data_IF_328766495409
#
_entry.id   IF_328766495409
#
_cell.length_a   1.000
_cell.length_b   1.000
_cell.length_c   1.000
_cell.angle_alpha   90.00
_cell.angle_beta   90.00
_cell.angle_gamma   90.00
#
_symmetry.space_group_name_H-M   'P 1'
#
loop_
_entity.id
_entity.type
_entity.pdbx_description
1 polymer ?
#
# COMPACT_ATOMS: atom_id res chain seq x y z
N UNK A 1 32.82 -21.48 12.86
CA UNK A 1 31.80 -21.66 12.19
C UNK A 1 30.59 -21.22 12.44
N UNK A 2 30.44 -19.96 12.29
CA UNK A 2 28.87 -19.70 12.33
C UNK A 2 28.29 -19.07 11.22
N UNK A 3 27.51 -20.02 10.46
CA UNK A 3 26.91 -19.36 9.63
C UNK A 3 25.79 -18.43 10.01
N UNK A 4 25.82 -17.25 9.82
CA UNK A 4 24.74 -15.84 9.94
C UNK A 4 23.18 -16.58 9.10
N UNK A 5 22.48 -17.42 10.23
CA UNK A 5 20.93 -17.81 8.78
C UNK A 5 20.23 -16.32 9.17
N UNK A 6 20.65 -15.49 7.61
CA UNK A 6 19.62 -14.35 7.15
C UNK A 6 18.03 -15.56 6.89
N UNK A 7 17.15 -15.03 7.91
CA UNK A 7 16.16 -15.98 7.75
C UNK A 7 15.39 -15.24 6.53
N UNK A 8 15.44 -16.80 5.31
CA UNK A 8 14.37 -16.57 4.34
C UNK A 8 13.28 -16.53 4.67
N UNK A 9 12.43 -15.77 4.46
CA UNK A 9 10.88 -16.03 4.88
C UNK A 9 10.30 -16.80 3.69
N UNK A 10 9.78 -17.92 4.51
CA UNK A 10 9.69 -19.55 3.91
C UNK A 10 8.36 -18.70 3.64
N UNK A 11 7.48 -19.23 2.53
CA UNK A 11 5.63 -18.92 2.19
C UNK A 11 4.80 -19.18 3.09
N UNK A 12 5.31 -20.49 4.07
CA UNK A 12 4.53 -21.46 5.22
C UNK A 12 4.16 -20.10 6.20
N UNK A 13 5.01 -19.65 6.67
CA UNK A 13 5.21 -18.82 7.19
C UNK A 13 4.65 -17.24 7.13
N UNK A 14 4.26 -16.62 6.15
CA UNK A 14 3.69 -15.58 5.18
C UNK A 14 2.15 -16.21 5.03
N UNK A 15 1.79 -17.72 4.97
CA UNK A 15 0.48 -17.89 4.97
C UNK A 15 0.00 -17.93 6.54
N UNK A 16 0.50 -18.37 7.32
CA UNK A 16 0.04 -18.47 8.38
C UNK A 16 0.09 -17.42 9.11
N UNK A 17 0.73 -16.23 8.99
CA UNK A 17 1.00 -14.84 9.58
C UNK A 17 -0.35 -14.13 8.32
N UNK A 18 -0.96 -14.49 7.09
CA UNK A 18 -2.22 -13.63 6.60
C UNK A 18 -3.32 -14.45 7.30
N UNK A 19 -2.94 -15.67 7.32
CA UNK A 19 -4.29 -16.74 8.53
C UNK A 19 -4.90 -15.59 9.84
N UNK A 20 -3.79 -15.48 10.41
CA UNK A 20 -3.50 -14.62 11.66
C UNK A 20 -4.27 -12.81 11.16
N UNK A 21 -4.05 -12.35 9.89
CA UNK A 21 -4.52 -11.22 9.78
C UNK A 21 -6.09 -11.30 9.27
N UNK A 22 -6.23 -12.34 8.68
CA UNK A 22 -7.65 -12.55 8.45
C UNK A 22 -8.32 -12.94 9.30
N UNK A 23 -8.08 -13.44 10.55
CA UNK A 23 -8.71 -13.37 11.51
C UNK A 23 -9.07 -12.37 12.77
N UNK A 24 -8.11 -10.88 12.40
CA UNK A 24 -7.84 -10.16 12.85
C UNK A 24 -9.08 -9.12 12.25
N UNK A 25 -8.66 -9.45 11.25
CA UNK A 25 -10.15 -8.67 10.28
C UNK A 25 -11.51 -8.96 10.45
N UNK A 26 -11.95 -10.44 10.96
CA UNK A 26 -12.91 -11.08 11.04
C UNK A 26 -13.41 -10.71 12.47
N UNK A 27 -12.64 -10.30 13.77
CA UNK A 27 -12.48 -10.48 15.10
C UNK A 27 -13.51 -8.30 15.32
N UNK A 28 -12.37 -8.02 13.98
CA UNK A 28 -13.07 -6.07 14.10
C UNK A 28 -14.61 -6.22 13.28
N UNK A 29 -14.89 -7.32 13.31
CA UNK A 29 -16.23 -6.75 12.42
C UNK A 29 -16.46 -6.58 11.02
N UNK A 30 -15.52 -7.20 10.29
CA UNK A 30 -15.00 -7.15 9.08
C UNK A 30 -14.89 -8.31 8.22
N UNK A 31 -15.22 -8.66 7.00
CA UNK A 31 -15.29 -9.46 6.10
C UNK A 31 -14.06 -9.98 5.31
N UNK A 32 -13.17 -10.83 6.11
CA UNK A 32 -11.68 -11.18 5.40
C UNK A 32 -11.62 -11.26 4.15
N UNK A 33 -12.55 -11.85 3.46
CA UNK A 33 -12.82 -12.41 1.72
C UNK A 33 -12.81 -10.49 0.94
N UNK A 34 -13.50 -9.50 1.76
CA UNK A 34 -14.07 -8.30 1.08
C UNK A 34 -13.31 -7.42 1.20
N UNK A 35 -12.08 -7.26 2.66
CA UNK A 35 -11.07 -6.21 3.18
C UNK A 35 -9.86 -6.90 2.64
N UNK A 36 -9.45 -5.86 1.04
CA UNK A 36 -8.07 -6.38 0.80
C UNK A 36 -7.08 -6.02 1.61
N UNK A 37 -6.08 -6.95 1.62
CA UNK A 37 -4.99 -7.14 2.08
C UNK A 37 -3.44 -6.63 0.98
N UNK A 38 -2.93 -5.43 1.25
CA UNK A 38 -2.04 -4.99 0.57
C UNK A 38 -0.44 -5.22 1.18
N UNK A 39 0.30 -6.28 0.86
CA UNK A 39 1.78 -6.96 1.43
C UNK A 39 2.79 -5.93 1.39
N UNK A 40 3.32 -5.19 2.43
CA UNK A 40 4.26 -4.49 2.41
C UNK A 40 5.43 -4.66 2.49
N UNK A 41 6.18 -4.80 1.10
CA UNK A 41 8.04 -5.56 1.29
C UNK A 41 8.56 -4.80 1.15
N UNK A 42 8.64 -3.22 1.96
CA UNK A 42 9.47 -2.28 1.78
C UNK A 42 10.45 -2.67 2.81
N UNK A 43 11.34 -2.43 2.36
CA UNK A 43 12.87 -3.08 3.01
C UNK A 43 13.24 -4.59 3.07
N UNK A 44 12.64 -5.16 2.62
CA UNK A 44 12.52 -6.92 1.90
C UNK A 44 13.57 -6.99 0.53
N UNK A 45 13.34 -7.96 0.51
CA UNK A 45 14.16 -8.47 -0.64
C UNK A 45 12.87 -8.88 -1.58
N UNK A 46 13.26 -9.14 -3.17
CA UNK A 46 12.11 -9.94 -3.77
C UNK A 46 11.43 -11.04 -3.60
N UNK A 47 11.85 -11.85 -2.82
CA UNK A 47 11.91 -12.72 -1.55
C UNK A 47 10.60 -12.69 -1.36
N UNK A 48 10.17 -11.28 -0.26
CA UNK A 48 9.29 -11.22 0.09
C UNK A 48 7.87 -10.89 -0.96
N UNK A 49 8.16 -10.64 -2.00
CA UNK A 49 7.05 -10.72 -2.97
C UNK A 49 6.84 -12.13 -3.31
N UNK A 50 7.60 -12.62 -3.71
CA UNK A 50 7.32 -14.13 -3.88
C UNK A 50 6.93 -14.95 -2.75
N UNK A 51 7.63 -15.01 -1.96
CA UNK A 51 6.38 -15.19 -0.81
C UNK A 51 4.80 -15.16 -0.55
N UNK A 52 4.58 -13.84 -0.93
CA UNK A 52 3.21 -12.94 -0.59
C UNK A 52 2.68 -13.68 -1.78
N UNK A 53 2.85 -13.67 -2.79
CA UNK A 53 2.29 -14.71 -3.57
C UNK A 53 1.77 -15.79 -3.94
N UNK A 54 2.92 -16.79 -3.42
CA UNK A 54 2.85 -18.13 -2.97
C UNK A 54 1.25 -18.36 -1.47
N UNK A 55 1.22 -17.14 -0.42
CA UNK A 55 0.24 -17.02 0.23
C UNK A 55 -0.95 -16.77 -0.71
N UNK A 56 -0.93 -16.06 -1.59
CA UNK A 56 -2.32 -15.83 -2.75
C UNK A 56 -2.36 -14.14 -2.33
N UNK A 57 -1.49 -13.60 -2.26
CA UNK A 57 -1.45 -11.98 -1.99
C UNK A 57 -0.97 -11.48 -3.13
N UNK A 58 -1.89 -11.15 -4.58
CA UNK A 58 -1.05 -10.33 -5.45
C UNK A 58 -1.22 -9.08 -4.90
N UNK A 59 -1.14 -8.01 -4.15
CA UNK A 59 -1.61 -6.86 -4.27
C UNK A 59 -0.37 -6.50 -3.26
N UNK A 60 0.99 -5.97 -3.98
CA UNK A 60 2.31 -5.42 -2.97
C UNK A 60 2.57 -4.02 -2.89
N UNK A 61 3.17 -3.81 -1.74
CA UNK A 61 2.79 -2.57 -1.86
C UNK A 61 4.57 -1.94 -1.30
N UNK A 62 4.53 -0.64 -1.87
CA UNK A 62 6.18 -0.33 -1.99
C UNK A 62 5.94 0.99 -1.85
N UNK A 63 7.05 1.75 -1.11
CA UNK A 63 7.27 3.51 -0.64
C UNK A 63 8.51 3.66 -1.38
N UNK A 64 8.97 3.02 -1.99
CA UNK A 64 10.52 3.70 -2.90
C UNK A 64 10.27 3.13 -4.54
N UNK A 65 10.63 4.41 -5.01
CA UNK A 65 10.15 4.06 -6.37
C UNK A 65 11.69 3.11 -7.19
N UNK A 66 12.66 3.30 -6.99
CA UNK A 66 13.94 2.58 -6.77
C UNK A 66 13.81 0.69 -6.16
N UNK A 67 12.90 0.74 -5.27
CA UNK A 67 12.83 -0.56 -4.82
C UNK A 67 11.93 -1.25 -5.02
N UNK A 68 10.82 -0.65 -5.94
CA UNK A 68 9.40 -1.22 -6.29
C UNK A 68 10.23 -1.51 -7.72
N UNK A 69 11.15 -0.24 -8.76
CA UNK A 69 11.22 -1.06 -9.95
C UNK A 69 12.46 -2.19 -9.96
N UNK A 70 13.56 -2.18 -8.98
CA UNK A 70 14.38 -3.31 -8.79
C UNK A 70 13.54 -4.29 -8.38
N UNK A 71 12.77 -4.09 -7.62
CA UNK A 71 11.87 -5.93 -7.20
C UNK A 71 10.99 -6.43 -8.21
N UNK A 72 10.24 -5.40 -9.30
CA UNK A 72 9.68 -5.78 -10.47
C UNK A 72 10.49 -6.37 -11.17
N UNK A 73 11.49 -6.00 -11.61
CA UNK A 73 12.28 -7.08 -12.45
C UNK A 73 12.85 -8.19 -11.97
N UNK A 74 13.53 -8.07 -10.86
CA UNK A 74 13.60 -9.62 -9.90
C UNK A 74 12.53 -10.48 -9.98
N UNK A 75 11.11 -10.21 -9.69
CA UNK A 75 10.27 -11.18 -9.58
C UNK A 75 10.02 -11.51 -11.16
N UNK A 76 10.07 -10.36 -12.03
CA UNK A 76 9.47 -10.90 -13.72
C UNK A 76 10.59 -12.06 -13.97
N UNK A 77 11.58 -11.59 -13.70
CA UNK A 77 12.86 -12.66 -14.01
C UNK A 77 13.23 -14.17 -13.26
N UNK A 78 12.73 -14.06 -12.27
CA UNK A 78 12.41 -15.03 -11.47
C UNK A 78 11.23 -15.86 -11.90
N UNK A 79 9.87 -15.63 -12.40
CA UNK A 79 8.35 -16.14 -12.49
C UNK A 79 8.74 -16.59 -14.15
N UNK A 80 9.20 -15.48 -15.08
CA UNK A 80 10.00 -16.33 -16.48
C UNK A 80 10.49 -17.25 -16.46
N UNK A 81 11.51 -17.77 -15.34
CA UNK A 81 12.57 -19.20 -15.29
C UNK A 81 11.77 -19.73 -15.35
N UNK A 82 10.78 -20.14 -14.65
CA UNK A 82 9.79 -21.24 -14.27
C UNK A 82 9.22 -21.56 -15.45
N UNK A 83 8.83 -20.85 -16.17
CA UNK A 83 8.22 -21.26 -17.39
C UNK A 83 6.59 -21.55 -17.05
N UNK A 84 6.20 -21.11 -15.73
CA UNK A 84 4.64 -21.56 -15.08
C UNK A 84 4.22 -20.13 -16.08
N UNK A 85 3.14 -20.68 -16.83
CA UNK A 85 1.57 -19.95 -17.28
C UNK A 85 0.59 -18.93 -16.24
N UNK A 86 0.87 -19.87 -14.99
CA UNK A 86 0.28 -19.31 -13.95
C UNK A 86 0.43 -18.52 -12.77
N UNK A 87 1.74 -17.58 -13.18
CA UNK A 87 2.00 -17.02 -12.08
C UNK A 87 1.36 -16.15 -12.29
N UNK A 88 0.56 -15.34 -10.54
CA UNK A 88 -0.31 -14.79 -10.38
C UNK A 88 0.58 -13.19 -10.54
N UNK A 89 -0.12 -12.26 -11.15
CA UNK A 89 -0.40 -10.88 -11.60
C UNK A 89 0.45 -10.13 -10.42
N UNK A 90 1.30 -9.59 -10.22
CA UNK A 90 1.87 -8.95 -8.98
C UNK A 90 0.73 -7.40 -9.29
N UNK A 91 0.29 -6.85 -8.45
CA UNK A 91 -0.61 -5.58 -8.28
C UNK A 91 0.48 -4.61 -7.40
N UNK A 92 1.33 -3.78 -8.34
CA UNK A 92 2.03 -3.07 -7.73
C UNK A 92 1.44 -1.81 -6.98
N UNK A 93 1.39 -1.58 -5.64
CA UNK A 93 0.57 -0.25 -4.70
C UNK A 93 1.18 0.70 -4.64
N UNK A 94 1.76 1.78 -4.88
CA UNK A 94 2.94 2.99 -4.61
C UNK A 94 1.67 3.60 -3.24
N UNK A 95 2.89 3.41 -2.08
CA UNK A 95 2.52 4.29 -0.79
C UNK A 95 3.46 5.44 -0.93
N UNK A 96 4.59 5.78 -1.32
CA UNK A 96 5.42 6.45 -0.40
C UNK A 96 4.73 8.06 -1.25
N UNK A 97 5.45 8.83 -1.22
CA UNK A 97 5.32 10.55 -1.05
C UNK A 97 5.81 10.45 -2.99
N UNK A 98 4.71 10.89 -3.72
CA UNK A 98 5.34 10.89 -4.91
C UNK A 98 5.92 12.12 -5.30
N UNK A 99 7.56 11.72 -5.94
CA UNK A 99 8.07 12.60 -7.08
C UNK A 99 7.90 12.84 -8.01
N UNK A 100 7.15 13.69 -8.71
CA UNK A 100 6.87 13.87 -10.49
C UNK A 100 8.26 13.53 -11.30
N UNK A 101 9.32 13.66 -11.07
CA UNK A 101 10.86 12.70 -11.75
C UNK A 101 10.85 11.28 -11.44
N UNK A 102 9.95 10.96 -10.76
CA UNK A 102 10.27 9.41 -10.98
C UNK A 102 8.60 8.55 -12.17
N UNK A 103 8.00 9.53 -11.74
CA UNK A 103 6.73 9.31 -12.16
C UNK A 103 6.56 8.41 -13.49
N UNK A 104 7.46 8.81 -14.76
CA UNK A 104 7.57 8.00 -15.89
C UNK A 104 8.30 7.10 -15.62
N UNK A 105 9.41 6.57 -15.02
CA UNK A 105 9.76 4.80 -14.63
C UNK A 105 8.62 4.03 -14.13
N UNK A 106 7.83 4.81 -13.12
CA UNK A 106 6.91 4.20 -12.22
C UNK A 106 5.41 3.61 -12.92
N UNK A 107 4.96 4.31 -14.07
CA UNK A 107 3.49 4.37 -14.59
C UNK A 107 3.11 3.24 -14.90
N UNK A 108 4.33 2.70 -15.95
CA UNK A 108 3.84 1.44 -16.45
C UNK A 108 3.62 0.07 -15.28
N UNK A 109 4.50 0.20 -14.09
CA UNK A 109 4.42 -0.83 -13.37
C UNK A 109 3.34 0.10 -12.32
N UNK A 110 3.06 0.77 -11.79
CA UNK A 110 2.08 0.86 -10.33
C UNK A 110 0.38 0.76 -10.93
N UNK A 111 0.02 -0.54 -10.31
CA UNK A 111 -1.22 -0.79 -10.51
C UNK A 111 -2.36 0.59 -9.60
N UNK A 112 -2.18 0.46 -8.72
CA UNK A 112 -2.81 2.11 -7.93
C UNK A 112 -1.28 2.63 -6.76
N UNK A 113 -1.73 4.26 -7.35
CA UNK A 113 -1.60 5.00 -6.62
C UNK A 113 -1.82 5.66 -5.07
N UNK A 114 -1.69 5.29 -4.37
CA UNK A 114 -2.33 5.49 -2.71
C UNK A 114 -1.46 6.45 -2.25
N UNK A 115 -0.52 7.65 -2.40
CA UNK A 115 -0.79 9.13 -1.92
C UNK A 115 -0.45 9.59 -2.45
N UNK A 116 -1.76 9.93 -3.53
CA UNK A 116 -1.82 11.42 -4.43
C UNK A 116 -2.16 12.53 -3.55
N UNK A 117 -1.16 13.82 -3.24
CA UNK A 117 -1.97 14.46 -2.09
C UNK A 117 -1.74 15.79 -2.68
N UNK A 118 -1.52 15.76 -4.28
CA UNK A 118 -1.18 17.51 -4.93
C UNK A 118 -1.66 16.68 -6.29
N UNK A 119 -2.29 18.15 -6.92
CA UNK A 119 -3.26 18.26 -7.92
C UNK A 119 -1.89 17.50 -9.45
N UNK A 120 -0.49 18.08 -9.11
CA UNK A 120 0.47 18.38 -9.78
C UNK A 120 1.29 16.72 -9.68
N UNK A 121 0.93 16.00 -9.20
CA UNK A 121 1.05 14.68 -8.79
C UNK A 121 -0.09 13.95 -9.91
N UNK A 122 -0.81 14.18 -9.88
CA UNK A 122 -2.08 14.05 -10.88
C UNK A 122 -1.72 14.36 -11.85
N UNK A 123 -1.29 15.08 -12.19
CA UNK A 123 -1.17 15.41 -13.60
C UNK A 123 0.27 14.60 -14.36
N UNK A 124 0.79 14.30 -13.34
CA UNK A 124 2.20 13.65 -14.12
C UNK A 124 2.06 12.27 -14.02
N UNK A 125 0.99 12.13 -13.73
CA UNK A 125 0.51 10.24 -13.58
C UNK A 125 -0.05 10.83 -15.12
N UNK A 126 -1.30 11.31 -15.12
CA UNK A 126 -2.35 11.69 -15.83
C UNK A 126 -1.46 11.33 -17.37
N UNK A 127 -0.16 12.02 -17.45
CA UNK A 127 0.51 12.30 -18.66
C UNK A 127 0.99 11.38 -19.10
N UNK A 128 1.47 9.91 -18.06
CA UNK A 128 2.17 8.99 -18.59
C UNK A 128 0.85 7.87 -18.68
N UNK A 129 0.00 8.10 -17.83
CA UNK A 129 -0.95 6.16 -17.75
C UNK A 129 -2.25 7.51 -17.74
N UNK A 130 -3.07 7.76 -18.67
CA UNK A 130 -4.59 7.88 -18.63
C UNK A 130 -5.41 7.23 -17.97
N UNK A 131 -6.05 7.48 -17.06
CA UNK A 131 -7.23 6.13 -16.51
C UNK A 131 -6.02 5.56 -15.38
N UNK A 132 -4.84 5.99 -14.82
CA UNK A 132 -4.52 5.39 -13.62
C UNK A 132 -5.06 5.33 -12.60
N UNK A 133 -5.23 4.07 -11.76
CA UNK A 133 -5.93 4.06 -10.75
C UNK A 133 -5.49 5.04 -9.57
N UNK A 134 -6.09 5.84 -8.49
CA UNK A 134 -5.60 6.65 -7.97
C UNK A 134 -6.34 6.55 -6.32
N UNK A 135 -5.60 6.85 -5.06
CA UNK A 135 -6.47 7.67 -4.14
C UNK A 135 -6.12 8.56 -3.68
N UNK A 136 -6.56 9.39 -3.60
CA UNK A 136 -6.00 10.48 -2.90
C UNK A 136 -5.74 10.68 -1.04
N UNK A 137 -4.37 10.74 -0.38
CA UNK A 137 -3.80 10.72 0.54
C UNK A 137 -4.43 12.07 1.31
N UNK A 138 -5.16 11.33 2.69
CA UNK A 138 -5.82 12.57 3.43
C UNK A 138 -4.89 12.41 4.49
N UNK A 139 -4.23 13.47 5.23
CA UNK A 139 -3.19 14.08 6.05
C UNK A 139 -4.06 13.95 7.38
N UNK A 140 -3.73 13.34 8.42
CA UNK A 140 -5.30 13.39 9.56
C UNK A 140 -4.35 13.80 11.02
N UNK A 141 -3.04 13.86 10.16
CA UNK A 141 -2.35 14.08 12.16
C UNK A 141 -2.11 15.12 12.38
N UNK A 142 -2.05 16.78 11.69
CA UNK A 142 -1.95 17.83 11.80
C UNK A 142 -0.31 17.91 11.72
N UNK A 143 0.49 16.95 11.55
CA UNK A 143 1.84 17.11 11.99
C UNK A 143 2.59 18.14 10.62
N UNK A 144 3.41 18.97 11.24
CA UNK A 144 3.87 19.33 9.60
C UNK A 144 4.87 18.64 9.33
N UNK A 145 4.81 18.92 7.60
CA UNK A 145 5.94 17.67 7.06
C UNK A 145 5.63 16.21 6.09
N UNK A 146 4.33 16.39 6.82
CA UNK A 146 3.57 14.58 6.27
C UNK A 146 2.73 15.11 5.04
N UNK A 147 2.72 13.66 4.29
CA UNK A 147 2.35 13.77 3.05
C UNK A 147 0.54 13.57 3.14
N UNK A 148 0.17 14.00 1.92
CA UNK A 148 -1.50 14.22 1.91
C UNK A 148 -1.95 15.63 1.91
N UNK A 149 -3.27 15.71 1.43
CA UNK A 149 -4.03 16.74 1.71
C UNK A 149 -4.97 16.83 3.06
N UNK A 150 -5.34 18.47 2.93
CA UNK A 150 -5.96 18.35 4.33
C UNK A 150 -7.55 17.45 4.14
N UNK A 151 -8.56 17.36 4.57
CA UNK A 151 -9.15 17.21 5.13
C UNK A 151 -10.46 18.14 4.11
N UNK A 152 -10.67 19.11 4.68
CA UNK A 152 -11.18 20.29 4.15
C UNK A 152 -11.23 20.37 2.23
N UNK A 153 -9.82 20.19 1.60
CA UNK A 153 -9.22 20.36 0.59
C UNK A 153 -9.68 18.90 -0.12
N UNK A 154 -10.00 17.77 0.31
CA UNK A 154 -10.19 16.81 -0.65
C UNK A 154 -11.27 16.44 -1.35
N UNK A 155 -12.31 17.28 -1.43
CA UNK A 155 -13.36 17.10 -2.32
C UNK A 155 -12.44 18.32 -3.79
N UNK A 156 -11.85 19.06 -3.63
CA UNK A 156 -10.95 19.72 -4.58
C UNK A 156 -9.87 18.71 -5.11
N UNK A 157 -9.20 18.04 -4.29
CA UNK A 157 -8.57 17.46 -4.98
C UNK A 157 -8.67 15.86 -5.90
N UNK A 158 -10.14 15.49 -5.25
CA UNK A 158 -10.48 14.49 -6.12
C UNK A 158 -11.40 14.86 -7.76
N UNK A 159 -11.80 16.37 -7.40
CA UNK A 159 -12.55 16.50 -8.44
C UNK A 159 -11.39 17.24 -9.50
N UNK A 160 -9.92 18.13 -9.05
CA UNK A 160 -9.00 18.50 -10.02
C UNK A 160 -8.68 16.74 -10.64
N UNK A 161 -8.25 15.58 -9.43
CA UNK A 161 -7.97 14.29 -10.23
C UNK A 161 -8.65 13.70 -11.17
N UNK A 162 -9.73 13.54 -10.98
CA UNK A 162 -11.22 13.55 -12.20
C UNK A 162 -10.81 14.48 -13.66
N UNK A 163 -10.73 15.38 -13.06
CA UNK A 163 -10.74 16.78 -14.35
C UNK A 163 -9.34 16.30 -14.67
N UNK A 164 -8.53 15.30 -14.61
CA UNK A 164 -6.66 15.39 -15.13
C UNK A 164 -7.23 13.78 -15.72
N UNK A 165 -8.24 13.19 -15.81
CA UNK A 165 -8.61 11.84 -16.44
C UNK A 165 -8.10 10.84 -15.89
N UNK A 166 -7.88 11.02 -14.23
CA UNK A 166 -7.32 9.72 -13.67
C UNK A 166 -8.89 8.85 -13.23
N UNK A 167 -8.84 7.38 -13.19
CA UNK A 167 -9.65 6.82 -11.90
C UNK A 167 -9.51 6.92 -10.64
N UNK A 168 -10.09 7.73 -10.06
CA UNK A 168 -10.23 8.18 -8.33
C UNK A 168 -11.03 7.17 -7.94
N UNK A 169 -10.45 6.26 -7.22
CA UNK A 169 -10.71 5.09 -6.38
C UNK A 169 -11.32 5.21 -5.34
N UNK A 170 -10.45 6.04 -4.42
CA UNK A 170 -10.82 5.63 -3.09
C UNK A 170 -9.97 6.92 -2.29
N UNK A 171 -9.57 6.68 -0.87
CA UNK A 171 -9.11 7.87 -0.11
C UNK A 171 -7.90 6.72 0.81
N UNK A 172 -7.05 7.47 0.84
CA UNK A 172 -5.77 6.63 2.19
C UNK A 172 -5.40 7.67 2.61
N UNK A 173 -5.21 7.04 4.40
CA UNK A 173 -4.76 7.59 5.25
C UNK A 173 -3.42 6.91 6.14
N UNK A 174 -2.72 7.57 6.82
CA UNK A 174 -1.55 7.18 7.47
C UNK A 174 -2.15 8.14 8.87
N UNK A 175 -2.91 7.03 10.08
CA UNK A 175 -3.62 7.69 11.28
C UNK A 175 -2.31 7.86 12.28
N UNK A 176 -2.39 9.10 13.00
CA UNK A 176 -2.32 9.23 14.38
C UNK A 176 -1.47 8.13 15.21
N UNK A 177 -0.68 7.65 16.36
CA UNK A 177 -0.20 6.96 16.62
C UNK A 177 -1.56 6.63 18.13
N UNK A 178 -1.81 7.46 18.69
CA UNK A 178 -2.47 7.59 19.48
C UNK A 178 -3.80 7.10 18.96
N UNK A 179 -4.63 5.79 19.91
CA UNK A 179 -5.55 4.84 19.36
C UNK A 179 -6.79 5.53 19.38
N UNK A 180 -7.37 6.96 20.09
CA UNK A 180 -8.30 7.41 19.79
C UNK A 180 -8.16 8.74 18.65
N UNK A 181 -7.06 9.24 18.38
CA UNK A 181 -7.07 10.04 17.40
C UNK A 181 -6.90 8.95 15.69
N UNK A 182 -6.76 7.79 15.91
CA UNK A 182 -6.47 6.77 14.79
C UNK A 182 -8.28 6.88 14.43
N UNK A 183 -8.86 6.44 15.48
CA UNK A 183 -10.21 6.08 15.54
C UNK A 183 -10.95 7.43 14.43
N UNK A 184 -10.88 8.34 14.84
CA UNK A 184 -11.01 9.70 14.62
C UNK A 184 -10.58 9.60 13.40
N UNK A 185 -9.77 9.64 12.90
CA UNK A 185 -8.95 9.73 11.95
C UNK A 185 -10.05 8.66 10.78
N UNK A 186 -10.03 7.60 10.84
CA UNK A 186 -10.28 6.54 10.06
C UNK A 186 -12.25 6.77 9.99
N UNK A 187 -12.44 7.67 11.08
CA UNK A 187 -14.20 7.54 10.91
C UNK A 187 -14.04 8.94 9.83
N UNK A 188 -13.25 9.84 10.02
CA UNK A 188 -13.59 11.16 8.94
C UNK A 188 -13.35 10.89 7.23
N UNK A 189 -11.89 9.84 7.51
CA UNK A 189 -12.07 9.65 6.41
C UNK A 189 -13.06 8.34 5.68
N UNK A 190 -13.37 8.09 6.13
CA UNK A 190 -14.85 7.07 5.82
C UNK A 190 -15.74 8.13 5.40
N UNK A 191 -15.82 8.86 5.99
CA UNK A 191 -17.36 10.24 5.94
C UNK A 191 -16.77 10.84 4.87
N UNK A 192 -16.17 11.11 4.33
CA UNK A 192 -15.43 11.88 3.49
C UNK A 192 -15.25 10.63 2.12
N UNK A 193 -15.31 9.42 2.01
CA UNK A 193 -15.10 8.62 1.25
C UNK A 193 -16.70 8.56 0.53
N UNK A 194 -17.85 8.58 2.07
CA UNK A 194 -18.98 8.30 1.37
C UNK A 194 -19.59 9.09 0.92
N UNK A 195 -18.98 10.06 1.38
CA UNK A 195 -19.69 11.76 1.10
C UNK A 195 -19.20 12.25 -0.94
N UNK A 196 -17.92 11.47 -0.71
CA UNK A 196 -17.98 11.62 -2.34
C UNK A 196 -17.89 10.43 -3.34
N UNK A 197 -18.80 9.62 -3.09
CA UNK A 197 -19.16 8.31 -3.44
C UNK A 197 -17.74 7.61 -3.96
N UNK A 198 -16.89 7.59 -3.31
CA UNK A 198 -15.49 6.25 -3.17
C UNK A 198 -15.52 5.05 -2.59
N UNK A 199 -15.09 4.02 -3.54
CA UNK A 199 -15.76 2.48 -2.60
C UNK A 199 -14.57 2.72 -2.24
N UNK A 200 -13.33 2.82 -2.48
CA UNK A 200 -12.43 2.27 -1.50
C UNK A 200 -11.82 2.88 -0.37
N UNK A 201 -11.24 2.57 0.81
CA UNK A 201 -10.56 3.47 2.26
C UNK A 201 -9.32 2.45 2.29
N UNK A 202 -8.21 2.75 2.01
CA UNK A 202 -7.14 2.52 2.04
C UNK A 202 -6.25 2.89 3.47
N UNK A 203 -6.76 2.33 4.68
CA UNK A 203 -6.09 2.82 6.09
C UNK A 203 -6.69 1.38 6.83
N UNK A 204 -5.16 1.38 8.16
CA UNK A 204 -5.33 0.71 8.98
C UNK A 204 -3.96 -0.49 8.54
N UNK A 205 -2.76 0.09 9.24
CA UNK A 205 -1.52 -1.15 9.29
C UNK A 205 -1.27 -2.03 10.49
N UNK A 206 -0.44 -2.60 10.47
CA UNK A 206 0.04 -3.90 11.83
C UNK A 206 -0.79 -3.09 12.81
N UNK A 207 -0.51 -2.12 13.51
CA UNK A 207 -1.09 -1.74 14.80
C UNK A 207 -2.17 -1.06 15.23
N UNK A 208 -3.08 -0.73 14.10
CA UNK A 208 -4.33 -0.16 13.90
C UNK A 208 -5.30 -1.00 13.26
N UNK A 209 -4.87 -2.18 12.70
CA UNK A 209 -5.89 -2.74 11.45
C UNK A 209 -7.35 -2.91 12.39
N UNK A 210 -7.58 -3.81 13.75
CA UNK A 210 -8.63 -3.92 14.05
C UNK A 210 -9.54 -2.22 14.19
N UNK A 211 -8.94 -1.17 14.44
CA UNK A 211 -9.66 0.12 14.76
C UNK A 211 -9.93 0.73 13.45
N UNK A 212 -8.75 0.26 12.20
CA UNK A 212 -9.20 0.87 10.89
C UNK A 212 -10.82 -0.26 10.05
N UNK A 213 -10.59 -1.31 10.72
CA UNK A 213 -11.88 -2.33 9.64
C UNK A 213 -12.86 -1.83 10.85
N UNK A 214 -13.40 -2.00 11.54
CA UNK A 214 -14.29 -1.30 12.65
C UNK A 214 -14.89 -0.22 12.23
N UNK A 215 -14.34 0.86 11.63
CA UNK A 215 -14.32 2.17 11.10
C UNK A 215 -14.43 2.06 9.82
N UNK A 216 -14.72 0.81 9.00
CA UNK A 216 -14.80 0.70 7.50
C UNK A 216 -14.14 0.58 6.67
N UNK A 217 -12.46 0.18 6.65
CA UNK A 217 -11.48 0.13 5.74
C UNK A 217 -12.11 -0.73 4.81
N UNK A 218 -11.71 -0.94 3.88
CA UNK A 218 -11.68 -1.56 2.53
C UNK A 218 -10.41 -2.38 2.30
N UNK A 219 -9.30 -1.77 2.77
CA UNK A 219 -7.99 -1.80 2.13
C UNK A 219 -7.04 -1.69 3.59
N UNK A 220 -6.45 -3.01 4.00
CA UNK A 220 -4.96 -2.31 4.88
C UNK A 220 -3.91 -2.73 4.23
N UNK A 221 -2.44 -2.28 4.96
CA UNK A 221 -1.40 -2.47 4.65
C UNK A 221 -0.59 -2.68 5.67
N UNK A 222 -0.28 -3.85 5.19
CA UNK A 222 0.47 -5.00 6.60
C UNK A 222 1.66 -4.96 6.17
N UNK A 223 2.67 -4.80 6.48
CA UNK A 223 4.11 -5.33 6.55
C UNK A 223 4.39 -6.02 7.66
N UNK A 224 4.72 -5.85 8.99
CA UNK A 224 5.68 -6.12 9.81
C UNK A 224 4.52 -7.68 10.53
N UNK A 225 3.25 -7.81 10.52
CA UNK A 225 2.32 -8.49 10.62
C UNK A 225 2.31 -9.49 9.78
N UNK A 226 3.48 -9.58 8.14
CA UNK A 226 3.23 -10.62 7.49
C UNK A 226 4.59 -11.47 7.24
N UNK A 227 5.84 -10.71 7.52
CA UNK A 227 6.69 -10.14 7.26
C UNK A 227 7.96 -10.11 8.52
N UNK A 228 6.81 -9.98 9.89
CA UNK A 228 8.20 -9.61 10.72
C UNK A 228 8.94 -8.20 10.89
N UNK A 229 10.05 -8.35 11.63
CA UNK A 229 11.06 -6.72 11.58
C UNK A 229 11.66 -6.72 10.26
N UNK A 230 11.88 -6.10 9.84
CA UNK A 230 12.81 -5.35 8.35
C UNK A 230 14.29 -5.91 8.82
N UNK A 231 15.15 -6.59 7.80
CA UNK A 231 16.84 -6.73 8.15
C UNK A 231 16.81 -5.41 8.42
N UNK A 232 17.85 -4.86 9.63
CA UNK A 232 18.65 -3.84 9.93
C UNK A 232 19.49 -3.47 8.73
N UNK A 233 18.99 -2.16 8.17
CA UNK A 233 19.94 -1.43 7.01
C UNK A 233 21.37 -1.64 7.77
N UNK A 234 22.35 -2.72 7.31
CA UNK A 234 23.62 -2.55 7.63
C UNK A 234 24.36 -1.62 7.21
N UNK A 235 24.67 -0.55 7.88
CA UNK A 235 25.57 0.67 7.88
C UNK A 235 26.43 0.18 6.79
N UNK A 236 26.61 0.61 5.48
CA UNK A 236 27.52 0.68 4.41
C UNK A 236 28.84 1.74 5.35
N UNK A 237 29.68 0.70 5.65
CA UNK A 237 30.68 1.14 6.29
C UNK A 237 31.37 1.97 4.77
N UNK A 238 32.02 3.43 5.07
CA UNK A 238 32.35 4.32 4.11
C UNK A 238 34.04 3.73 3.99
#
# INVERSE_FOLDING_TARGET
MGAGGGGQQDASDVATALARVRTRIEAAGGDPDSVRVVAVTKGFGPEAVLAALDAGLGDVGENYAQELLTKRRAVEDLCGASGSLDSPEVRWHFLGAIQRNKVPGLAEAVACWQSVARRVEGEAIARRRPGAVVLAEVETTGAAGRNGCRPDEVPGLVADLRACGLDVQGLMTVAPRDPDAARHAFRLVRGLADDLGLPERSMGMSDDLEAAVAEGSTMVRVGRSLFGERPGRRATAT
#
